data_IF_027297694826
#
_entry.id   IF_027297694826
#
_cell.length_a   1.000
_cell.length_b   1.000
_cell.length_c   1.000
_cell.angle_alpha   90.00
_cell.angle_beta   90.00
_cell.angle_gamma   90.00
#
_symmetry.space_group_name_H-M   'P 1'
#
loop_
_entity.id
_entity.type
_entity.pdbx_description
1 polymer ?
#
# COMPACT_ATOMS: atom_id res chain seq x y z
N UNK A 1 43.11 -10.75 -46.92
CA UNK A 1 42.14 -11.66 -45.63
C UNK A 1 41.86 -11.14 -44.83
N UNK A 2 40.81 -11.28 -44.74
CA UNK A 2 39.95 -10.85 -43.10
C UNK A 2 39.80 -11.91 -42.27
N UNK A 3 40.33 -12.33 -41.15
CA UNK A 3 39.76 -12.74 -40.54
C UNK A 3 38.97 -13.71 -39.97
N UNK A 4 38.27 -14.35 -39.63
CA UNK A 4 36.74 -14.59 -39.06
C UNK A 4 36.74 -14.32 -37.70
N UNK A 5 35.56 -13.13 -37.53
CA UNK A 5 35.66 -12.89 -36.11
C UNK A 5 34.31 -14.36 -35.76
N UNK A 6 35.30 -15.11 -34.72
CA UNK A 6 34.43 -16.29 -34.34
C UNK A 6 33.22 -16.47 -33.31
N UNK A 7 32.47 -17.19 -33.67
CA UNK A 7 31.29 -16.90 -32.96
C UNK A 7 31.04 -17.65 -31.14
N UNK A 8 32.73 -17.62 -30.74
CA UNK A 8 32.98 -17.89 -29.10
C UNK A 8 32.85 -16.36 -28.39
N UNK A 9 32.77 -15.19 -28.81
CA UNK A 9 32.42 -13.56 -28.80
C UNK A 9 31.03 -13.40 -27.96
N UNK A 10 30.49 -13.99 -28.94
CA UNK A 10 28.74 -13.76 -29.02
C UNK A 10 28.77 -14.24 -27.86
N UNK A 11 28.50 -15.37 -27.53
CA UNK A 11 28.55 -16.31 -26.42
C UNK A 11 28.85 -15.93 -24.86
N UNK A 12 30.13 -15.48 -25.78
CA UNK A 12 30.86 -14.93 -23.84
C UNK A 12 29.97 -12.97 -24.04
N UNK A 13 29.74 -12.88 -24.44
CA UNK A 13 29.17 -11.65 -24.52
C UNK A 13 27.87 -11.72 -24.05
N UNK A 14 27.39 -12.84 -24.53
CA UNK A 14 25.73 -12.99 -23.87
C UNK A 14 26.14 -13.57 -22.52
N UNK A 15 26.81 -14.45 -22.57
CA UNK A 15 27.06 -15.40 -20.78
C UNK A 15 27.29 -14.08 -19.92
N UNK A 16 28.20 -12.96 -20.18
CA UNK A 16 28.18 -12.17 -19.52
C UNK A 16 27.29 -11.03 -19.20
N UNK A 17 26.43 -11.00 -20.07
CA UNK A 17 24.93 -9.91 -19.57
C UNK A 17 24.30 -10.86 -18.95
N UNK A 18 24.01 -12.07 -19.29
CA UNK A 18 23.42 -12.84 -17.68
C UNK A 18 24.21 -12.73 -16.64
N UNK A 19 25.22 -12.99 -16.59
CA UNK A 19 26.34 -12.95 -15.22
C UNK A 19 25.36 -11.72 -14.76
N UNK A 20 25.59 -10.99 -15.19
CA UNK A 20 25.72 -8.90 -14.82
C UNK A 20 24.27 -8.98 -14.61
N UNK A 21 23.30 -9.51 -15.25
CA UNK A 21 21.59 -9.25 -14.85
C UNK A 21 21.31 -10.40 -13.44
N UNK A 22 21.98 -11.55 -12.97
CA UNK A 22 21.93 -11.93 -12.00
C UNK A 22 22.64 -11.66 -10.81
N UNK A 23 23.48 -10.95 -10.74
CA UNK A 23 24.51 -9.95 -9.84
C UNK A 23 23.53 -8.34 -9.46
N UNK A 24 23.15 -7.78 -10.83
CA UNK A 24 22.91 -6.55 -10.17
C UNK A 24 21.86 -6.09 -9.57
N UNK A 25 22.48 -5.13 -7.89
CA UNK A 25 21.69 -4.90 -7.18
C UNK A 25 20.21 -4.23 -7.36
N UNK A 26 20.48 -3.48 -9.00
CA UNK A 26 19.23 -2.77 -9.69
C UNK A 26 19.07 -3.48 -11.08
N UNK A 27 18.04 -3.33 -11.07
CA UNK A 27 17.04 -3.67 -12.83
C UNK A 27 17.75 -2.35 -13.29
N UNK A 28 18.31 -2.60 -14.87
CA UNK A 28 18.06 -1.73 -15.99
C UNK A 28 17.22 -1.55 -16.63
N UNK A 29 16.29 -2.64 -16.85
CA UNK A 29 14.84 -2.66 -17.55
C UNK A 29 13.59 -1.99 -16.84
N UNK A 30 13.90 -0.76 -16.53
CA UNK A 30 12.89 0.03 -15.64
C UNK A 30 12.67 1.48 -16.70
N UNK A 31 11.57 1.83 -17.20
CA UNK A 31 11.30 2.95 -17.80
C UNK A 31 11.24 4.81 -16.34
N UNK A 32 11.04 4.77 -15.63
CA UNK A 32 11.31 5.21 -14.53
C UNK A 32 11.62 4.41 -13.19
N UNK A 33 12.31 4.99 -12.48
CA UNK A 33 13.04 4.92 -10.85
C UNK A 33 13.20 5.81 -9.66
N UNK A 34 13.22 5.33 -8.41
CA UNK A 34 13.79 5.78 -7.58
C UNK A 34 14.21 5.17 -6.62
N UNK A 35 15.88 5.34 -6.30
CA UNK A 35 16.06 4.53 -5.13
C UNK A 35 16.86 5.27 -4.18
N UNK A 36 16.86 4.71 -2.71
CA UNK A 36 17.73 4.91 -2.04
C UNK A 36 18.65 4.62 -1.34
N UNK A 37 19.63 4.83 -1.05
CA UNK A 37 20.78 3.62 -0.28
C UNK A 37 21.46 3.94 1.16
N UNK A 38 21.35 3.61 1.93
CA UNK A 38 21.70 3.22 3.50
C UNK A 38 23.16 2.52 4.05
N UNK A 39 22.96 1.63 2.84
CA UNK A 39 24.42 0.53 3.45
C UNK A 39 24.22 -0.13 2.93
N UNK A 40 24.98 -0.85 2.16
CA UNK A 40 25.19 -2.04 1.35
C UNK A 40 25.92 -3.16 2.10
N UNK A 41 26.22 -3.01 3.24
CA UNK A 41 27.28 -3.75 4.26
C UNK A 41 26.60 -3.68 5.38
N UNK A 42 25.85 -4.40 5.90
CA UNK A 42 25.24 -4.57 7.15
C UNK A 42 25.19 -5.75 7.65
N UNK A 43 26.54 -6.72 7.41
CA UNK A 43 27.34 -7.76 8.10
C UNK A 43 27.27 -7.49 9.66
N UNK A 44 26.56 -7.98 10.41
CA UNK A 44 27.32 -8.30 11.93
C UNK A 44 26.28 -7.16 13.03
N UNK A 45 25.38 -6.40 12.73
CA UNK A 45 24.60 -5.71 13.50
C UNK A 45 23.30 -6.31 13.51
N UNK A 46 23.19 -6.09 15.30
CA UNK A 46 22.48 -7.48 15.30
C UNK A 46 20.83 -7.14 15.43
N UNK A 47 20.48 -5.82 14.65
CA UNK A 47 19.21 -5.99 14.38
C UNK A 47 18.22 -5.81 13.34
N UNK A 48 17.36 -5.25 12.67
CA UNK A 48 16.81 -5.01 11.57
C UNK A 48 17.17 -3.81 10.57
N UNK A 49 17.92 -3.50 10.10
CA UNK A 49 18.18 -2.48 9.23
C UNK A 49 17.97 -2.29 7.40
N UNK A 50 17.31 -1.13 7.30
CA UNK A 50 17.31 -0.77 5.86
C UNK A 50 18.50 -0.61 5.51
N UNK A 51 18.73 -1.48 3.89
CA UNK A 51 19.84 -1.27 3.16
C UNK A 51 19.72 -0.23 2.15
N UNK A 52 18.57 -0.85 1.46
CA UNK A 52 18.44 0.06 -0.16
C UNK A 52 16.92 -0.16 -0.44
N UNK A 53 16.27 0.68 -0.96
CA UNK A 53 15.07 0.29 -1.57
C UNK A 53 14.19 1.66 -2.67
N UNK A 54 13.40 0.76 -3.11
CA UNK A 54 13.18 2.13 -3.91
C UNK A 54 11.49 1.66 -4.73
N UNK A 55 11.32 2.36 -5.93
CA UNK A 55 10.34 2.72 -6.83
C UNK A 55 10.52 1.71 -8.05
N UNK A 56 9.93 1.15 -9.08
CA UNK A 56 10.63 1.06 -10.13
C UNK A 56 9.20 0.85 -11.38
N UNK A 57 8.97 1.32 -12.19
CA UNK A 57 8.38 1.28 -13.64
C UNK A 57 9.13 0.24 -14.19
N UNK A 58 8.17 -0.69 -14.37
CA UNK A 58 8.78 -2.03 -15.16
C UNK A 58 9.09 -1.57 -16.50
N UNK A 59 9.90 -2.19 -17.64
CA UNK A 59 9.78 -2.03 -19.27
C UNK A 59 9.03 -3.69 -19.45
N UNK A 60 8.38 -3.33 -20.48
CA UNK A 60 8.13 -4.51 -20.89
C UNK A 60 8.53 -6.12 -20.74
N UNK A 61 9.99 -5.71 -21.27
CA UNK A 61 10.95 -7.02 -21.20
C UNK A 61 11.45 -7.30 -19.74
N UNK A 62 10.50 -6.83 -18.93
CA UNK A 62 11.53 -6.82 -17.32
C UNK A 62 11.25 -8.52 -17.09
N UNK A 63 12.91 -9.13 -16.25
CA UNK A 63 12.59 -10.14 -16.26
C UNK A 63 14.31 -10.20 -15.48
N UNK A 64 14.00 -10.32 -14.10
CA UNK A 64 14.86 -10.70 -12.95
C UNK A 64 14.93 -12.12 -13.00
N UNK A 65 16.11 -12.61 -12.56
CA UNK A 65 16.51 -14.25 -12.26
C UNK A 65 18.03 -13.76 -11.12
N UNK A 66 17.61 -14.12 -10.11
CA UNK A 66 18.45 -14.35 -8.97
C UNK A 66 18.55 -16.13 -8.42
N UNK A 67 19.94 -16.28 -8.38
CA UNK A 67 19.98 -17.86 -7.07
C UNK A 67 19.96 -17.70 -6.19
N UNK A 68 20.29 -16.35 -5.46
CA UNK A 68 20.09 -16.40 -3.91
C UNK A 68 20.24 -14.37 -3.40
N UNK A 69 19.76 -14.10 -2.80
CA UNK A 69 20.14 -12.65 -1.81
C UNK A 69 20.45 -12.75 -0.35
N UNK A 70 21.06 -11.59 -0.13
CA UNK A 70 22.12 -11.58 0.87
C UNK A 70 20.89 -10.97 2.10
N UNK A 71 20.12 -10.23 1.17
CA UNK A 71 18.77 -9.77 1.78
C UNK A 71 17.63 -10.25 2.17
N UNK A 72 16.52 -9.59 3.43
CA UNK A 72 15.30 -10.16 3.34
C UNK A 72 14.56 -9.53 2.38
N UNK A 73 14.27 -9.48 1.42
CA UNK A 73 13.83 -8.49 0.37
C UNK A 73 12.16 -8.50 0.19
N UNK A 74 11.10 -7.56 0.69
CA UNK A 74 10.13 -7.19 0.35
C UNK A 74 9.48 -6.47 -0.52
N UNK A 75 8.53 -6.80 -1.64
CA UNK A 75 8.48 -6.36 -2.80
C UNK A 75 6.51 -5.88 -3.11
N UNK A 76 6.24 -4.80 -3.29
CA UNK A 76 4.68 -4.65 -3.25
C UNK A 76 4.23 -4.14 -4.76
N UNK A 77 3.61 -5.12 -5.41
CA UNK A 77 3.13 -4.27 -6.71
C UNK A 77 2.10 -3.32 -6.73
N UNK A 78 2.16 -2.56 -7.69
CA UNK A 78 0.90 -1.28 -6.98
C UNK A 78 0.37 -1.08 -8.40
N UNK A 79 0.67 -1.81 -9.53
CA UNK A 79 0.07 -1.63 -10.50
C UNK A 79 0.57 -2.25 -11.93
N UNK A 80 -0.25 -2.55 -13.01
CA UNK A 80 0.46 -3.54 -14.02
C UNK A 80 0.12 -4.80 -13.30
N UNK A 81 0.72 -6.14 -13.89
CA UNK A 81 0.37 -7.73 -13.86
C UNK A 81 2.17 -8.27 -14.47
N UNK A 82 2.28 -9.71 -13.51
CA UNK A 82 3.29 -10.06 -13.36
C UNK A 82 3.44 -11.42 -12.83
N UNK A 83 4.17 -12.54 -12.67
CA UNK A 83 4.59 -13.42 -12.19
C UNK A 83 5.74 -13.58 -11.24
N UNK A 84 5.68 -13.50 -10.13
CA UNK A 84 7.30 -14.43 -9.39
C UNK A 84 7.39 -15.73 -9.11
N UNK A 85 8.07 -16.23 -9.49
CA UNK A 85 8.71 -17.71 -9.36
C UNK A 85 9.77 -17.58 -7.97
N UNK A 86 9.52 -18.57 -7.11
CA UNK A 86 9.91 -18.64 -6.06
C UNK A 86 10.23 -20.23 -5.68
N UNK A 87 11.23 -20.52 -5.64
CA UNK A 87 11.88 -22.05 -5.73
C UNK A 87 11.10 -22.82 -6.15
N UNK A 88 11.38 -22.66 -7.39
CA UNK A 88 10.03 -23.22 -8.57
C UNK A 88 8.29 -23.01 -8.48
N UNK A 89 8.02 -22.63 -7.21
CA UNK A 89 6.66 -22.50 -7.52
C UNK A 89 6.28 -20.84 -7.77
N UNK A 90 5.12 -21.01 -8.78
CA UNK A 90 4.77 -19.76 -9.18
C UNK A 90 3.95 -19.13 -9.04
N UNK A 91 3.46 -17.67 -8.60
CA UNK A 91 2.28 -16.75 -7.78
C UNK A 91 2.47 -15.55 -8.91
N UNK A 92 1.02 -15.40 -9.94
CA UNK A 92 0.46 -14.34 -10.77
C UNK A 92 0.67 -12.95 -9.48
N UNK A 93 1.41 -12.25 -10.09
CA UNK A 93 1.50 -10.52 -9.28
C UNK A 93 0.18 -9.75 -10.22
N UNK A 94 -0.73 -8.50 -8.95
CA UNK A 94 -1.47 -7.72 -9.74
C UNK A 94 -1.14 -6.29 -8.47
N UNK A 95 -1.90 -5.27 -8.68
CA UNK A 95 -1.48 -4.48 -8.00
C UNK A 95 -2.16 -5.11 -6.18
N UNK A 96 -1.73 -4.63 -5.57
CA UNK A 96 -1.53 -5.26 -3.83
C UNK A 96 -0.91 -6.64 -3.64
N UNK A 97 -0.28 -7.34 -4.50
CA UNK A 97 0.87 -8.35 -4.37
C UNK A 97 1.80 -7.89 -3.53
N UNK A 98 1.85 -8.46 -2.36
CA UNK A 98 3.21 -8.16 -1.20
C UNK A 98 3.77 -9.85 -1.31
N UNK A 99 5.32 -9.80 -1.68
CA UNK A 99 5.85 -11.23 -1.55
C UNK A 99 7.39 -10.89 -1.21
N UNK A 100 8.10 -11.65 -0.10
CA UNK A 100 9.09 -11.84 0.60
C UNK A 100 9.86 -13.13 0.16
N UNK A 101 10.95 -12.60 -0.18
CA UNK A 101 12.69 -13.15 -0.37
C UNK A 101 13.19 -13.03 0.44
N UNK A 102 14.57 -13.93 0.22
CA UNK A 102 15.61 -13.98 1.10
C UNK A 102 16.37 -14.78 0.48
N UNK A 103 17.56 -15.43 1.32
CA UNK A 103 19.10 -16.26 0.60
C UNK A 103 18.69 -17.68 0.29
N UNK A 104 17.05 -18.16 0.68
CA UNK A 104 17.13 -19.49 0.92
C UNK A 104 16.65 -19.34 -0.59
N UNK A 105 15.81 -18.28 -1.08
CA UNK A 105 14.98 -18.37 -2.66
C UNK A 105 15.70 -18.13 -3.60
N UNK A 106 15.60 -19.04 -4.81
CA UNK A 106 15.97 -18.86 -5.97
C UNK A 106 14.69 -18.08 -6.93
N UNK A 107 14.85 -17.01 -7.00
CA UNK A 107 14.45 -16.12 -7.77
C UNK A 107 13.63 -15.92 -9.33
N UNK A 108 12.95 -15.51 -9.65
CA UNK A 108 12.36 -15.21 -11.22
C UNK A 108 11.59 -14.20 -10.95
N UNK A 109 11.54 -13.07 -11.58
CA UNK A 109 10.28 -12.34 -11.84
C UNK A 109 10.28 -11.26 -13.31
N UNK A 110 9.13 -11.89 -13.63
CA UNK A 110 9.07 -11.38 -14.91
C UNK A 110 7.76 -10.53 -14.90
N UNK A 111 7.06 -9.17 -15.95
CA UNK A 111 6.32 -8.59 -15.71
C UNK A 111 5.40 -9.21 -16.84
N UNK A 112 4.28 -8.74 -16.97
CA UNK A 112 3.30 -8.45 -18.47
C UNK A 112 3.53 -7.92 -19.08
N UNK A 113 4.23 -8.19 -20.38
CA UNK A 113 4.60 -7.25 -21.69
C UNK A 113 3.54 -5.85 -22.15
N UNK A 114 1.99 -6.58 -21.94
CA UNK A 114 0.93 -5.61 -22.26
C UNK A 114 0.29 -4.42 -21.22
N UNK A 115 0.77 -5.28 -19.80
CA UNK A 115 0.46 -4.63 -18.53
C UNK A 115 1.79 -4.43 -17.70
N UNK A 116 2.62 -3.97 -17.62
CA UNK A 116 3.99 -3.99 -16.97
C UNK A 116 3.81 -3.25 -15.34
N UNK A 117 4.66 -4.29 -15.00
CA UNK A 117 4.41 -3.68 -13.44
C UNK A 117 5.13 -2.54 -12.94
N UNK A 118 4.39 -1.95 -11.90
CA UNK A 118 5.24 -0.95 -10.94
C UNK A 118 4.72 -1.22 -9.79
N UNK A 119 6.33 -0.84 -8.70
CA UNK A 119 6.30 -2.03 -7.87
C UNK A 119 7.21 -1.42 -7.05
N UNK A 120 7.06 -1.19 -5.48
CA UNK A 120 8.30 -0.82 -4.55
C UNK A 120 8.94 -2.16 -4.32
N UNK A 121 10.36 -1.98 -3.82
CA UNK A 121 10.66 -3.08 -2.96
C UNK A 121 11.62 -2.43 -1.95
N UNK A 122 12.11 -3.54 -1.15
CA UNK A 122 12.92 -2.44 0.28
C UNK A 122 13.78 -3.95 0.92
N UNK A 123 15.05 -3.63 0.74
CA UNK A 123 15.94 -4.33 1.24
C UNK A 123 16.51 -4.55 2.40
N UNK A 124 16.41 -5.55 2.89
CA UNK A 124 16.80 -5.49 4.61
C UNK A 124 17.92 -6.27 5.15
N UNK A 125 18.77 -6.07 5.91
CA UNK A 125 19.95 -6.96 6.47
C UNK A 125 20.11 -6.74 8.12
N UNK A 126 20.34 -7.58 8.49
CA UNK A 126 21.20 -7.83 10.08
C UNK A 126 20.42 -9.13 10.44
N UNK A 127 21.06 -9.89 11.51
CA UNK A 127 20.32 -11.09 12.49
C UNK A 127 19.20 -11.37 12.46
N UNK A 128 18.70 -9.94 12.88
CA UNK A 128 16.88 -9.97 12.92
C UNK A 128 16.26 -10.06 11.74
N UNK A 129 16.57 -9.69 10.73
CA UNK A 129 15.77 -9.08 9.31
C UNK A 129 14.74 -10.39 9.04
N UNK A 130 15.06 -11.61 8.79
CA UNK A 130 14.54 -12.81 8.18
C UNK A 130 13.32 -13.00 9.00
N UNK A 131 13.90 -12.86 10.31
CA UNK A 131 12.60 -12.84 11.80
C UNK A 131 11.33 -12.07 11.44
N UNK A 132 11.75 -11.00 11.57
CA UNK A 132 11.02 -9.88 11.72
C UNK A 132 10.45 -9.31 10.96
N UNK A 133 10.87 -9.89 9.28
CA UNK A 133 10.17 -9.88 8.06
C UNK A 133 8.96 -11.02 8.00
N UNK A 134 9.06 -12.05 8.38
CA UNK A 134 8.32 -12.95 8.44
C UNK A 134 7.36 -13.02 9.06
N UNK A 135 7.79 -12.79 10.38
CA UNK A 135 6.85 -12.34 11.65
C UNK A 135 5.48 -11.19 11.32
N UNK A 136 5.89 -10.46 10.31
CA UNK A 136 4.35 -9.70 9.58
C UNK A 136 3.60 -10.40 8.56
N UNK A 137 3.60 -11.66 8.86
CA UNK A 137 2.90 -12.70 8.18
C UNK A 137 2.87 -13.00 6.91
N UNK A 138 4.14 -12.85 5.76
CA UNK A 138 4.59 -13.38 4.89
C UNK A 138 6.11 -13.52 4.90
N UNK A 139 5.95 -14.93 5.20
CA UNK A 139 6.97 -15.63 5.28
C UNK A 139 7.88 -16.07 4.06
N UNK A 140 9.25 -16.05 3.84
CA UNK A 140 10.00 -16.08 2.88
C UNK A 140 9.21 -17.53 1.58
N UNK A 141 9.67 -16.97 0.41
CA UNK A 141 9.18 -17.41 -0.50
C UNK A 141 7.43 -17.66 -0.78
N UNK A 142 6.84 -16.36 0.18
CA UNK A 142 5.51 -16.52 -0.04
C UNK A 142 5.06 -15.24 -1.04
N UNK A 143 3.68 -15.02 -1.40
CA UNK A 143 3.99 -13.74 -1.65
C UNK A 143 1.72 -13.76 -1.21
N UNK A 144 1.54 -12.56 -0.80
CA UNK A 144 0.08 -12.37 -0.45
C UNK A 144 -0.79 -11.27 -0.58
N UNK A 145 -2.16 -11.35 -1.04
CA UNK A 145 -2.71 -10.39 -1.82
C UNK A 145 -3.13 -9.66 -0.64
N UNK A 146 -3.10 -8.35 -0.65
CA UNK A 146 -3.50 -6.95 0.33
C UNK A 146 -4.60 -5.90 -0.29
N UNK A 147 -5.26 -6.25 0.02
CA UNK A 147 -6.70 -5.17 -1.03
C UNK A 147 -6.46 -3.91 -0.44
N UNK A 148 -6.25 -3.56 0.87
CA UNK A 148 -5.62 -2.18 1.11
C UNK A 148 -4.50 -1.95 1.39
N UNK A 149 -3.66 -1.74 0.71
CA UNK A 149 -2.16 -1.48 0.70
C UNK A 149 -1.76 -0.04 0.31
N UNK A 150 -2.68 0.92 0.14
CA UNK A 150 -2.17 2.30 0.53
C UNK A 150 -1.64 2.37 1.05
N UNK A 151 -1.65 2.63 2.49
CA UNK A 151 -1.20 3.23 3.92
C UNK A 151 0.35 2.38 3.44
N UNK A 152 0.71 0.92 3.28
CA UNK A 152 1.82 0.60 3.30
C UNK A 152 2.92 0.72 2.18
N UNK A 153 2.06 1.74 1.13
CA UNK A 153 2.60 2.26 -0.16
C UNK A 153 2.81 3.89 0.22
N UNK A 154 2.34 4.32 1.21
CA UNK A 154 3.06 5.35 1.88
C UNK A 154 3.93 5.40 2.65
N UNK A 155 4.21 4.64 3.56
CA UNK A 155 5.00 4.42 3.83
C UNK A 155 6.73 3.90 3.50
N UNK A 156 6.33 2.95 2.09
CA UNK A 156 7.69 2.97 1.08
C UNK A 156 8.12 4.30 0.38
N UNK A 157 6.73 5.32 0.28
CA UNK A 157 7.32 6.37 -0.50
C UNK A 157 8.06 7.70 0.50
N UNK A 158 7.51 7.48 2.42
CA UNK A 158 8.30 7.98 2.99
C UNK A 158 10.07 7.13 3.30
N UNK A 159 9.78 6.15 3.26
CA UNK A 159 10.73 6.12 3.58
C UNK A 159 12.21 6.21 2.16
N UNK A 160 11.72 6.05 0.69
CA UNK A 160 12.39 6.48 0.00
C UNK A 160 12.70 8.25 0.02
N UNK A 161 11.33 9.06 0.30
CA UNK A 161 11.78 10.74 0.32
C UNK A 161 12.98 10.66 1.84
N UNK A 162 12.64 9.86 2.81
CA UNK A 162 13.73 10.24 3.80
C UNK A 162 15.18 9.28 3.95
N UNK A 163 15.44 8.16 3.16
CA UNK A 163 16.40 7.59 2.73
C UNK A 163 17.21 8.43 1.57
N UNK A 164 16.14 9.40 0.69
CA UNK A 164 17.51 10.04 -0.20
C UNK A 164 17.98 11.62 0.17
N UNK A 165 17.13 11.57 2.04
CA UNK A 165 18.21 12.95 2.10
C UNK A 165 19.10 13.23 2.74
N UNK A 166 20.35 12.30 2.87
CA UNK A 166 21.55 12.26 3.08
C UNK A 166 21.79 13.17 5.15
N UNK A 167 20.94 12.87 6.04
CA UNK A 167 21.29 13.40 7.00
C UNK A 167 21.48 12.28 8.02
N UNK A 168 22.15 12.69 8.47
CA UNK A 168 22.66 11.99 9.54
C UNK A 168 21.76 11.41 10.73
N UNK A 169 20.58 11.38 10.51
CA UNK A 169 19.42 11.06 11.17
C UNK A 169 18.68 9.76 9.91
N UNK A 170 18.79 10.00 9.18
CA UNK A 170 18.23 9.52 7.83
C UNK A 170 17.98 8.29 8.12
N UNK A 171 19.28 7.13 8.57
CA UNK A 171 19.25 6.02 8.41
C UNK A 171 18.04 5.33 10.21
N UNK A 172 18.38 6.34 11.02
CA UNK A 172 17.24 6.27 12.37
C UNK A 172 15.80 6.07 11.63
N UNK A 173 15.69 7.45 11.25
CA UNK A 173 14.30 7.56 10.91
C UNK A 173 13.44 6.30 10.04
N UNK A 174 14.33 5.86 8.78
CA UNK A 174 13.64 4.78 7.74
C UNK A 174 14.35 3.34 8.30
N UNK A 175 14.72 2.77 9.93
CA UNK A 175 14.83 2.34 10.23
C UNK A 175 13.09 1.53 11.34
N UNK A 176 13.31 2.79 12.17
CA UNK A 176 11.70 3.22 12.69
C UNK A 176 10.32 3.10 11.54
N UNK A 177 10.63 3.99 10.45
CA UNK A 177 9.51 3.45 9.28
C UNK A 177 9.40 2.11 8.99
N UNK A 178 10.34 1.29 8.92
CA UNK A 178 10.93 -0.04 8.49
C UNK A 178 9.66 -0.88 9.63
N UNK A 179 10.00 -0.49 11.09
CA UNK A 179 9.49 -1.09 11.81
C UNK A 179 7.30 -0.84 11.88
N UNK A 180 7.04 0.18 11.86
CA UNK A 180 5.97 0.71 11.61
C UNK A 180 5.03 0.15 10.16
N UNK A 181 6.62 0.22 9.30
CA UNK A 181 5.75 -1.01 7.55
C UNK A 181 5.36 -2.40 8.30
N UNK A 182 6.44 -2.62 9.10
CA UNK A 182 5.90 -4.33 8.91
C UNK A 182 4.67 -4.73 10.12
N UNK A 183 4.62 -3.25 10.85
CA UNK A 183 3.54 -3.74 11.64
C UNK A 183 2.17 -3.49 11.06
N UNK A 184 2.25 -2.18 10.45
CA UNK A 184 1.02 -2.33 9.36
C UNK A 184 0.84 -3.81 8.63
N UNK A 185 1.65 -4.03 7.78
CA UNK A 185 1.58 -5.00 6.88
C UNK A 185 1.04 -6.13 7.98
N UNK A 186 1.97 -6.78 9.13
CA UNK A 186 1.18 -7.49 10.15
C UNK A 186 -0.47 -7.52 10.34
N UNK A 187 -1.16 -6.40 10.61
CA UNK A 187 -2.36 -5.83 10.77
C UNK A 187 -3.09 -6.38 9.21
N UNK A 188 -2.28 -5.56 8.26
CA UNK A 188 -3.04 -6.14 6.93
C UNK A 188 -3.15 -7.73 6.26
N UNK A 189 -2.32 -8.29 6.75
CA UNK A 189 -2.17 -9.70 6.20
C UNK A 189 -3.15 -10.68 7.35
N UNK A 190 -3.21 -10.20 8.72
CA UNK A 190 -4.15 -10.87 9.40
C UNK A 190 -5.57 -10.53 9.05
N UNK A 191 -5.72 -9.54 8.66
CA UNK A 191 -7.58 -9.12 7.63
C UNK A 191 -7.67 -10.39 6.68
N UNK A 192 -6.70 -10.32 5.95
CA UNK A 192 -6.71 -11.09 4.28
C UNK A 192 -6.53 -12.17 4.29
N UNK A 193 -6.37 -13.49 5.51
CA UNK A 193 -7.02 -14.44 5.41
C UNK A 193 -7.87 -14.98 4.92
N UNK A 194 -8.32 -16.53 4.62
CA UNK A 194 -9.03 -17.28 3.85
C UNK A 194 -10.41 -16.83 4.98
N UNK A 195 -10.65 -16.71 5.58
CA UNK A 195 -11.66 -15.47 6.08
C UNK A 195 -11.75 -14.36 6.40
N UNK A 196 -11.13 -13.75 5.40
CA UNK A 196 -11.23 -12.34 5.05
C UNK A 196 -11.55 -11.53 3.72
N UNK A 197 -11.50 -12.80 2.77
CA UNK A 197 -11.88 -12.36 1.54
C UNK A 197 -13.24 -11.95 1.14
N UNK A 198 -14.14 -12.57 1.79
CA UNK A 198 -15.54 -12.15 1.40
C UNK A 198 -15.76 -10.96 2.52
N UNK A 199 -15.71 -11.06 3.34
CA UNK A 199 -15.63 -9.84 4.34
C UNK A 199 -15.50 -8.50 3.63
N UNK A 200 -14.22 -8.68 3.48
CA UNK A 200 -13.24 -7.34 3.32
C UNK A 200 -14.22 -6.94 1.96
N UNK A 201 -14.29 -7.78 0.91
CA UNK A 201 -15.37 -6.64 -0.28
C UNK A 201 -16.42 -6.86 -0.17
N UNK A 202 -17.30 -7.65 1.10
CA UNK A 202 -18.08 -6.73 1.44
C UNK A 202 -18.41 -5.25 2.38
N UNK A 203 -17.20 -5.21 2.94
CA UNK A 203 -16.52 -3.92 3.64
C UNK A 203 -16.67 -2.90 2.27
N UNK A 204 -15.94 -2.98 1.52
CA UNK A 204 -15.29 -2.46 0.45
C UNK A 204 -16.69 -2.01 -0.49
N UNK A 205 -17.88 -2.61 -0.64
CA UNK A 205 -19.29 -2.42 -1.19
C UNK A 205 -19.75 -1.36 -0.59
N UNK A 206 -19.78 -1.81 0.88
CA UNK A 206 -20.67 -0.83 2.09
C UNK A 206 -19.75 0.30 2.34
N UNK A 207 -18.84 0.42 2.51
CA UNK A 207 -18.05 2.07 2.29
C UNK A 207 -18.20 2.17 0.94
N UNK A 208 -17.97 2.02 -0.22
CA UNK A 208 -18.46 2.36 -1.22
C UNK A 208 -19.73 2.84 -1.49
N UNK A 209 -21.01 2.41 -1.37
CA UNK A 209 -22.48 2.85 -1.09
C UNK A 209 -22.04 4.12 0.03
N UNK A 210 -21.71 4.12 0.92
CA UNK A 210 -22.20 5.00 2.03
C UNK A 210 -21.19 6.39 1.05
N UNK A 211 -20.06 6.11 0.48
CA UNK A 211 -19.15 7.10 0.10
C UNK A 211 -20.23 8.21 -1.18
N UNK A 212 -20.91 6.92 -2.15
CA UNK A 212 -20.98 8.24 -3.14
C UNK A 212 -22.84 8.31 -2.91
N UNK A 213 -23.39 7.64 -1.97
CA UNK A 213 -24.96 7.84 -1.11
C UNK A 213 -24.97 8.94 0.12
N UNK A 214 -24.01 8.90 1.04
CA UNK A 214 -24.25 9.74 1.73
C UNK A 214 -25.17 10.66 2.42
N UNK A 215 -25.57 11.37 1.32
CA UNK A 215 -26.70 12.51 1.41
C UNK A 215 -28.07 11.45 1.48
N UNK A 216 -28.43 10.62 0.94
CA UNK A 216 -29.56 9.88 0.78
C UNK A 216 -29.79 8.45 1.97
N UNK A 217 -28.63 8.08 2.40
CA UNK A 217 -28.34 7.09 3.61
C UNK A 217 -28.69 7.79 4.56
N UNK A 218 -30.09 7.18 5.53
CA UNK A 218 -30.09 7.63 7.01
C UNK A 218 -30.52 7.20 8.25
N UNK A 219 -30.06 5.61 7.56
CA UNK A 219 -29.88 4.15 8.64
C UNK A 219 -29.24 3.06 8.28
N UNK A 220 -28.67 2.24 9.71
CA UNK A 220 -28.02 1.20 9.13
C UNK A 220 -29.06 -0.18 8.14
N UNK A 221 -30.25 0.62 8.07
CA UNK A 221 -31.06 -0.10 7.25
C UNK A 221 -30.84 0.11 5.89
N UNK A 222 -30.93 0.99 5.19
CA UNK A 222 -30.83 1.85 4.28
C UNK A 222 -28.87 1.34 3.61
N UNK A 223 -28.14 1.12 4.32
CA UNK A 223 -26.91 0.91 4.04
C UNK A 223 -26.31 -0.61 3.91
N UNK A 224 -27.62 -1.55 4.55
CA UNK A 224 -27.22 -3.02 4.45
C UNK A 224 -28.42 -3.16 2.99
N UNK A 225 -29.40 -2.85 2.94
CA UNK A 225 -29.72 -2.68 1.66
C UNK A 225 -29.43 -2.92 0.70
N UNK A 226 -28.63 -1.51 -0.09
CA UNK A 226 -27.66 -1.21 -0.58
C UNK A 226 -26.46 -2.02 -0.65
N UNK A 227 -26.14 -3.16 0.28
CA UNK A 227 -25.36 -3.89 0.55
C UNK A 227 -25.60 -5.32 0.09
N UNK A 228 -26.35 -5.69 0.91
CA UNK A 228 -27.20 -7.02 0.73
C UNK A 228 -26.61 -7.91 1.36
N UNK A 229 -26.62 -7.15 2.82
CA UNK A 229 -25.60 -8.24 4.30
C UNK A 229 -26.21 -7.85 5.15
N UNK A 230 -26.53 -8.70 6.35
CA UNK A 230 -26.86 -8.46 7.40
C UNK A 230 -26.82 -7.25 8.41
N UNK A 231 -27.01 -6.78 8.77
CA UNK A 231 -26.62 -5.61 10.04
C UNK A 231 -25.77 -5.60 10.98
N UNK A 232 -25.82 -7.14 11.59
CA UNK A 232 -24.35 -7.68 12.56
C UNK A 232 -23.34 -8.14 11.80
N UNK A 233 -23.27 -8.46 10.54
CA UNK A 233 -22.31 -8.68 10.03
C UNK A 233 -21.49 -6.94 9.31
N UNK A 234 -22.64 -6.61 8.90
CA UNK A 234 -21.75 -5.39 7.84
C UNK A 234 -21.19 -4.37 9.42
N UNK A 235 -21.75 -4.40 10.75
CA UNK A 235 -21.58 -3.95 12.02
C UNK A 235 -19.45 -4.37 12.13
N UNK A 236 -19.89 -5.77 12.39
CA UNK A 236 -18.38 -6.46 12.62
C UNK A 236 -17.53 -5.92 11.73
N UNK A 237 -17.64 -5.82 9.97
CA UNK A 237 -16.78 -5.60 9.08
C UNK A 237 -16.15 -4.38 9.20
N UNK A 238 -17.36 -3.38 9.54
CA UNK A 238 -16.49 -1.89 9.72
C UNK A 238 -16.10 -1.51 10.81
N UNK A 239 -16.01 -2.40 11.53
CA UNK A 239 -15.55 -2.17 13.16
C UNK A 239 -14.35 -2.90 12.82
N UNK A 240 -14.09 -4.32 12.18
CA UNK A 240 -12.92 -4.52 12.30
C UNK A 240 -11.85 -4.05 10.94
N UNK A 241 -12.31 -3.53 9.60
CA UNK A 241 -11.68 -3.13 8.59
C UNK A 241 -11.35 -1.05 8.84
N UNK A 242 -12.47 -0.34 9.66
CA UNK A 242 -12.27 1.02 9.57
C UNK A 242 -12.38 1.44 11.30
N UNK A 243 -12.84 0.35 12.32
CA UNK A 243 -12.66 0.83 13.91
C UNK A 243 -13.86 1.46 14.29
N UNK A 244 -14.91 1.70 13.42
CA UNK A 244 -15.85 2.12 13.65
C UNK A 244 -17.25 1.84 12.66
N UNK A 245 -18.89 1.73 13.18
CA UNK A 245 -19.61 1.37 12.82
C UNK A 245 -20.11 1.89 11.40
N UNK A 246 -20.53 0.66 10.65
CA UNK A 246 -21.21 2.00 9.42
C UNK A 246 -21.48 3.04 9.45
N UNK A 247 -22.58 3.49 10.31
CA UNK A 247 -23.75 4.64 10.96
C UNK A 247 -22.59 5.62 11.42
N UNK A 248 -21.94 5.30 12.00
CA UNK A 248 -20.68 6.18 12.19
C UNK A 248 -19.74 7.08 11.37
N UNK A 249 -19.28 5.84 10.32
CA UNK A 249 -18.77 6.27 9.25
C UNK A 249 -19.55 7.40 8.27
N UNK A 250 -20.71 6.72 8.25
CA UNK A 250 -21.83 7.58 7.41
C UNK A 250 -22.30 9.03 7.77
N UNK A 251 -22.09 9.33 9.37
CA UNK A 251 -21.84 10.37 10.31
C UNK A 251 -21.19 11.34 9.62
N UNK A 252 -19.73 10.15 9.87
CA UNK A 252 -18.73 11.58 9.60
C UNK A 252 -18.28 12.03 7.56
N UNK A 253 -19.18 10.53 6.69
CA UNK A 253 -19.16 11.80 5.62
C UNK A 253 -20.17 12.47 5.45
N UNK A 254 -21.16 12.55 6.16
CA UNK A 254 -22.19 13.46 6.21
C UNK A 254 -21.72 14.88 6.38
N UNK A 255 -21.13 14.83 7.48
CA UNK A 255 -20.42 15.83 8.14
C UNK A 255 -19.24 16.65 7.41
N UNK A 256 -18.57 15.74 6.50
CA UNK A 256 -17.25 16.40 5.84
C UNK A 256 -18.06 16.70 4.67
N UNK A 257 -19.46 16.22 3.95
CA UNK A 257 -19.69 16.64 2.73
C UNK A 257 -20.57 18.35 3.16
N UNK A 258 -21.18 18.13 4.42
CA UNK A 258 -22.24 19.48 4.87
C UNK A 258 -20.66 20.34 5.24
N UNK A 259 -19.52 20.20 5.67
CA UNK A 259 -18.37 21.50 5.89
C UNK A 259 -18.31 22.06 4.70
N UNK A 260 -17.93 21.10 4.04
CA UNK A 260 -17.51 21.62 1.82
C UNK A 260 -18.57 22.55 1.50
N UNK A 261 -20.34 21.99 2.08
CA UNK A 261 -20.93 22.99 1.32
C UNK A 261 -21.50 24.44 2.31
N UNK A 262 -20.98 23.97 3.37
CA UNK A 262 -20.65 25.46 4.43
C UNK A 262 -19.60 26.69 3.95
N UNK A 263 -18.80 25.71 3.38
CA UNK A 263 -17.76 26.77 2.73
C UNK A 263 -18.43 27.58 1.63
N UNK A 264 -19.34 27.39 1.08
CA UNK A 264 -19.56 28.72 -0.03
C UNK A 264 -20.46 29.76 0.00
N UNK A 265 -20.58 30.96 -0.45
CA UNK A 265 -20.63 32.64 0.29
C UNK A 265 -22.17 32.25 0.28
N UNK A 266 -22.50 32.59 1.66
CA UNK A 266 -24.07 33.07 1.96
C UNK A 266 -24.48 31.34 2.37
N UNK A 267 -23.82 30.13 2.77
CA UNK A 267 -24.79 29.47 2.45
C UNK A 267 -24.91 28.99 3.89
N UNK A 268 -26.71 28.60 4.55
CA UNK A 268 -27.08 28.61 4.94
C UNK A 268 -27.55 26.91 5.71
N UNK A 269 -27.15 27.16 6.91
CA UNK A 269 -26.74 26.37 7.97
C UNK A 269 -28.35 25.27 7.61
N UNK A 270 -29.38 25.69 7.74
CA UNK A 270 -30.54 24.90 7.44
C UNK A 270 -30.37 23.46 5.94
N UNK A 271 -30.00 25.21 4.80
CA UNK A 271 -29.81 24.13 3.61
C UNK A 271 -29.00 23.62 3.83
N UNK A 272 -27.50 23.63 4.49
CA UNK A 272 -26.88 22.16 4.01
C UNK A 272 -27.15 21.09 5.02
N UNK A 273 -27.65 21.12 5.84
CA UNK A 273 -28.35 20.24 6.67
C UNK A 273 -29.82 19.93 6.20
N UNK A 274 -30.12 20.03 5.43
CA UNK A 274 -31.12 19.86 4.05
C UNK A 274 -30.68 18.67 3.13
N UNK A 275 -29.47 19.61 2.53
CA UNK A 275 -28.60 18.19 1.59
C UNK A 275 -27.96 17.32 2.05
N UNK A 276 -27.54 17.15 3.67
CA UNK A 276 -26.90 16.25 3.95
C UNK A 276 -28.16 15.22 4.78
N UNK A 277 -28.98 15.25 4.45
CA UNK A 277 -30.36 14.80 4.39
C UNK A 277 -31.00 14.23 5.90
N UNK A 278 -30.52 15.85 6.92
CA UNK A 278 -31.02 15.82 8.35
C UNK A 278 -32.40 16.72 8.27
N UNK A 279 -33.62 16.43 8.41
CA UNK A 279 -34.69 16.98 8.74
C UNK A 279 -34.69 17.69 9.62
N UNK A 280 -33.81 17.56 10.63
CA UNK A 280 -34.19 18.31 11.67
C UNK A 280 -32.64 19.39 11.76
N UNK A 281 -32.53 20.57 11.63
CA UNK A 281 -31.14 21.27 11.56
C UNK A 281 -30.73 21.44 13.03
N UNK A 282 -31.28 21.57 14.74
CA UNK A 282 -30.85 21.05 15.49
C UNK A 282 -29.75 20.39 15.99
N UNK A 283 -30.17 18.96 15.59
CA UNK A 283 -30.01 17.17 15.47
C UNK A 283 -28.70 17.11 14.37
N UNK A 284 -28.86 18.21 13.60
CA UNK A 284 -27.97 18.34 12.74
C UNK A 284 -26.50 18.97 13.30
N UNK A 285 -26.65 20.41 13.36
CA UNK A 285 -25.69 21.08 14.73
C UNK A 285 -24.81 20.41 15.42
N UNK A 286 -25.69 19.48 16.50
CA UNK A 286 -25.08 19.00 17.34
C UNK A 286 -24.31 17.90 17.20
N UNK A 287 -24.55 16.71 15.43
CA UNK A 287 -23.60 15.68 14.70
C UNK A 287 -22.55 16.38 14.46
N UNK A 288 -22.32 18.02 13.63
CA UNK A 288 -21.82 18.89 13.35
C UNK A 288 -20.48 18.96 14.48
N UNK A 289 -21.54 19.55 15.51
CA UNK A 289 -20.15 20.30 17.11
C UNK A 289 -19.84 18.50 17.30
N UNK A 290 -19.66 17.65 17.45
CA UNK A 290 -19.64 16.06 17.73
C UNK A 290 -18.69 15.86 16.99
N UNK A 291 -18.24 16.15 15.60
CA UNK A 291 -17.30 15.62 14.93
C UNK A 291 -16.56 16.77 14.17
N UNK A 292 -16.82 17.87 14.42
CA UNK A 292 -15.70 18.90 13.91
C UNK A 292 -14.93 19.83 15.36
N UNK A 293 -15.74 19.63 16.39
CA UNK A 293 -15.73 20.30 17.65
C UNK A 293 -15.86 21.68 17.64
N UNK A 294 -16.51 22.51 16.88
CA UNK A 294 -16.92 23.52 16.50
C UNK A 294 -18.56 23.49 15.77
N UNK A 295 -19.58 24.31 16.22
CA UNK A 295 -20.74 24.22 15.63
C UNK A 295 -20.92 25.39 14.75
N UNK A 296 -21.68 24.87 13.43
CA UNK A 296 -21.62 24.80 12.36
C UNK A 296 -21.73 26.62 11.84
N UNK A 297 -21.98 27.21 12.36
CA UNK A 297 -21.95 29.00 12.59
C UNK A 297 -20.38 29.89 12.71
N UNK A 298 -20.38 28.75 13.88
CA UNK A 298 -18.76 29.06 14.38
C UNK A 298 -17.69 28.49 13.52
N UNK A 299 -17.53 27.79 12.76
CA UNK A 299 -17.54 27.10 11.71
C UNK A 299 -16.99 27.73 10.25
N UNK A 300 -18.29 28.44 10.03
CA UNK A 300 -18.44 29.39 8.79
C UNK A 300 -17.58 30.73 9.29
N UNK A 301 -17.88 31.58 10.36
CA UNK A 301 -17.44 32.68 10.80
C UNK A 301 -15.49 32.44 10.20
N UNK A 302 -15.01 31.25 11.16
CA UNK A 302 -13.51 30.98 10.94
C UNK A 302 -12.56 30.98 10.07
N UNK A 303 -13.76 30.56 9.13
CA UNK A 303 -13.12 30.91 7.44
C UNK A 303 -13.17 31.93 6.28
N UNK A 304 -14.46 33.22 7.03
CA UNK A 304 -14.88 34.38 6.68
C UNK A 304 -13.49 35.36 7.34
N UNK A 305 -12.29 34.77 8.32
CA UNK A 305 -11.55 36.23 8.63
C UNK A 305 -9.72 35.81 8.32
N UNK A 306 -9.49 34.90 7.39
CA UNK A 306 -8.68 34.73 6.09
C UNK A 306 -8.78 35.27 5.20
#
# INVERSE_FOLDING_TARGET
MPYPVGAAGIGALAARAELSRKTAVLSTQVSGSRYFFLGLTGTGRAGLIPAYGGFERCNPDYLIQRDSTEFSTLELVVGGEGLVRMNGAETPLRAGSLFHYDRTTRLEIRTDPERPMAKYFLCMTGARAPRRVSACGVAPNRAVQLAMFTEVQRLLEDLIREGQQHRATAGRICSALVEVLLLKIEELVGLSGPKGRGGEETFLRGKGAIDAQAARLGTLGDITAAVGVGPSQLCRLFRRYQGLSPYQYLLYRKMALAAELLLAPNALVKEAAGQVGFADPYHFSRCFKKVHRVAPKEFQRSLNHV
#
